data_IF_900169861926
#
_entry.id   IF_900169861926
#
_cell.length_a   1.000
_cell.length_b   1.000
_cell.length_c   1.000
_cell.angle_alpha   90.00
_cell.angle_beta   90.00
_cell.angle_gamma   90.00
#
_symmetry.space_group_name_H-M   'P 1'
#
loop_
_entity.id
_entity.type
_entity.pdbx_description
1 polymer ?
#
# COMPACT_ATOMS: atom_id res chain seq x y z
N UNK A 1 13.38 7.40 -14.93
CA UNK A 1 12.65 8.33 -13.58
C UNK A 1 11.39 8.29 -14.20
N UNK A 2 10.27 7.18 -14.04
CA UNK A 2 9.13 6.25 -15.70
C UNK A 2 8.02 8.22 -15.23
N UNK A 3 7.44 8.03 -16.59
CA UNK A 3 5.93 7.65 -16.47
C UNK A 3 5.16 7.21 -15.59
N UNK A 4 4.73 7.58 -14.50
CA UNK A 4 3.46 7.27 -13.78
C UNK A 4 2.95 6.30 -14.55
N UNK A 5 2.96 5.27 -14.67
CA UNK A 5 2.04 4.32 -15.81
C UNK A 5 0.81 4.10 -14.80
N UNK A 6 -0.63 4.92 -15.45
CA UNK A 6 -0.80 4.56 -14.84
C UNK A 6 -2.17 3.73 -14.34
N UNK A 7 -2.11 3.29 -12.84
CA UNK A 7 -2.81 2.34 -12.68
C UNK A 7 -3.96 1.78 -12.40
N UNK A 8 -4.73 2.53 -12.98
CA UNK A 8 -5.97 2.59 -13.45
C UNK A 8 -5.76 2.93 -15.55
N UNK A 9 -6.55 1.64 -15.87
CA UNK A 9 -6.84 1.35 -17.14
C UNK A 9 -8.20 2.42 -17.87
N UNK A 10 -7.85 3.40 -19.09
CA UNK A 10 -8.82 4.29 -19.66
C UNK A 10 -9.98 3.19 -19.61
N UNK A 11 -9.91 1.84 -19.74
CA UNK A 11 -11.27 0.92 -20.05
C UNK A 11 -11.73 0.54 -18.37
N UNK A 12 -11.06 0.55 -17.32
CA UNK A 12 -11.43 0.15 -16.46
C UNK A 12 -12.31 1.61 -15.97
N UNK A 13 -11.99 2.93 -16.40
CA UNK A 13 -12.49 4.15 -15.79
C UNK A 13 -13.94 4.16 -16.68
N UNK A 14 -14.15 3.58 -18.15
CA UNK A 14 -15.04 3.20 -18.88
C UNK A 14 -16.33 2.16 -17.85
N UNK A 15 -15.95 1.25 -17.48
CA UNK A 15 -16.69 0.24 -16.60
C UNK A 15 -17.39 0.71 -15.38
N UNK A 16 -16.31 1.79 -15.13
CA UNK A 16 -16.89 2.29 -13.69
C UNK A 16 -18.34 3.40 -14.12
N UNK A 17 -18.23 4.15 -15.31
CA UNK A 17 -19.32 5.03 -15.58
C UNK A 17 -20.42 4.67 -15.95
N UNK A 18 -20.92 3.20 -16.14
CA UNK A 18 -21.60 2.37 -15.83
C UNK A 18 -22.23 2.33 -15.20
N UNK A 19 -21.82 1.93 -13.94
CA UNK A 19 -22.42 1.93 -12.72
C UNK A 19 -23.40 2.69 -11.97
N UNK A 20 -24.18 2.56 -11.49
CA UNK A 20 -25.16 3.84 -11.43
C UNK A 20 -24.91 3.45 -9.79
N UNK A 21 -24.98 2.24 -9.08
CA UNK A 21 -24.92 1.87 -7.43
C UNK A 21 -24.11 2.62 -7.55
N UNK A 22 -24.40 3.24 -5.98
CA UNK A 22 -22.97 4.01 -4.96
C UNK A 22 -22.08 2.58 -4.21
N UNK A 23 -23.03 1.94 -3.83
CA UNK A 23 -22.26 0.39 -3.21
C UNK A 23 -21.35 -0.49 -3.74
N UNK A 24 -21.94 -0.83 -5.53
CA UNK A 24 -21.45 -1.47 -6.46
C UNK A 24 -19.94 -0.84 -6.74
N UNK A 25 -20.19 0.40 -7.02
CA UNK A 25 -19.20 1.47 -7.27
C UNK A 25 -18.17 1.21 -6.34
N UNK A 26 -18.02 1.34 -4.80
CA UNK A 26 -16.93 1.59 -4.07
C UNK A 26 -16.06 0.08 -3.94
N UNK A 27 -17.26 -0.97 -4.41
CA UNK A 27 -16.51 -2.38 -4.30
C UNK A 27 -15.28 -2.69 -5.03
N UNK A 28 -16.39 -2.05 -6.34
CA UNK A 28 -15.30 -2.21 -7.96
C UNK A 28 -13.84 -1.14 -7.93
N UNK A 29 -14.12 -0.53 -6.86
CA UNK A 29 -12.76 0.58 -6.88
C UNK A 29 -11.84 -0.24 -5.85
N UNK A 30 -12.48 -1.03 -4.41
CA UNK A 30 -11.71 -1.50 -3.60
C UNK A 30 -10.73 -2.72 -4.33
N UNK A 31 -11.55 -3.16 -5.33
CA UNK A 31 -10.90 -4.22 -6.00
C UNK A 31 -10.20 -4.21 -6.69
N UNK A 32 -10.41 -2.70 -7.74
CA UNK A 32 -9.22 -2.93 -8.41
C UNK A 32 -7.91 -1.80 -7.66
N UNK A 33 -8.27 -1.13 -6.26
CA UNK A 33 -6.93 -0.95 -5.63
C UNK A 33 -6.92 -1.92 -5.15
N UNK A 34 -6.80 -2.72 -4.56
CA UNK A 34 -6.15 -4.14 -3.82
C UNK A 34 -5.90 -3.73 -2.24
N UNK A 35 -7.26 -2.49 -1.49
CA UNK A 35 -6.96 -2.50 -0.34
C UNK A 35 -6.83 -3.67 0.90
N UNK A 36 -6.12 -3.42 1.47
CA UNK A 36 -6.01 -4.48 2.94
C UNK A 36 -6.47 -3.95 3.79
N UNK A 37 -7.90 -3.65 4.20
CA UNK A 37 -8.51 -3.63 5.19
C UNK A 37 -8.38 -1.82 6.03
N UNK A 38 -9.40 -1.32 6.65
CA UNK A 38 -10.40 -1.69 6.35
C UNK A 38 -11.23 -0.69 5.17
N UNK A 39 -11.57 -1.59 4.15
CA UNK A 39 -11.84 -1.31 2.43
C UNK A 39 -13.45 -0.29 2.67
N UNK A 40 -14.77 -0.76 3.45
CA UNK A 40 -15.13 0.74 3.74
C UNK A 40 -14.96 2.31 3.64
N UNK A 41 -13.93 2.54 4.64
CA UNK A 41 -13.15 3.83 4.43
C UNK A 41 -12.41 4.36 3.23
N UNK A 42 -11.86 3.24 2.43
CA UNK A 42 -10.70 3.24 1.26
C UNK A 42 -12.06 3.56 0.07
N UNK A 43 -13.12 2.47 0.44
CA UNK A 43 -14.27 2.68 -0.72
C UNK A 43 -14.86 4.39 -0.71
N UNK A 44 -15.07 4.60 0.59
CA UNK A 44 -15.60 5.71 0.61
C UNK A 44 -14.88 6.71 0.27
N UNK A 45 -13.72 6.80 0.24
CA UNK A 45 -12.74 7.95 0.21
C UNK A 45 -12.53 8.18 -1.48
N UNK A 46 -12.27 7.09 -2.59
CA UNK A 46 -12.29 7.05 -4.00
C UNK A 46 -13.67 6.93 -4.45
N UNK A 47 -14.92 6.80 -3.76
CA UNK A 47 -15.84 7.03 -3.96
C UNK A 47 -16.08 9.07 -4.03
N UNK A 48 -16.03 9.37 -2.76
CA UNK A 48 -16.01 10.79 -2.75
C UNK A 48 -15.10 11.39 -4.51
N UNK A 49 -14.05 11.16 -4.29
CA UNK A 49 -13.12 11.60 -5.58
C UNK A 49 -13.73 11.07 -6.91
N UNK A 50 -14.22 9.76 -6.95
CA UNK A 50 -14.55 9.60 -8.59
C UNK A 50 -15.73 10.72 -8.65
N UNK A 51 -16.87 10.99 -7.53
CA UNK A 51 -17.93 11.44 -7.64
C UNK A 51 -17.58 12.92 -8.11
N UNK A 52 -17.07 13.54 -7.05
CA UNK A 52 -16.02 15.14 -7.86
C UNK A 52 -15.45 14.85 -9.17
N UNK A 53 -14.60 14.20 -9.57
CA UNK A 53 -14.48 14.11 -10.91
C UNK A 53 -15.42 14.09 -11.98
N UNK A 54 -16.29 13.25 -11.94
CA UNK A 54 -17.54 13.32 -12.75
C UNK A 54 -18.22 14.29 -12.65
N UNK A 55 -18.82 14.90 -11.45
CA UNK A 55 -19.38 16.26 -11.43
C UNK A 55 -18.25 17.44 -12.03
N UNK A 56 -17.33 17.57 -12.42
CA UNK A 56 -16.77 18.34 -12.68
C UNK A 56 -16.68 17.66 -14.04
N UNK A 57 -17.16 16.92 -14.88
CA UNK A 57 -16.91 16.76 -16.50
C UNK A 57 -15.20 16.23 -16.85
N UNK A 58 -14.68 15.20 -15.77
CA UNK A 58 -13.07 15.30 -16.40
C UNK A 58 -13.14 14.40 -17.69
N UNK A 59 -12.29 14.54 -18.11
CA UNK A 59 -12.32 13.48 -19.35
C UNK A 59 -11.47 11.74 -18.85
N UNK A 60 -12.21 10.77 -19.55
CA UNK A 60 -11.92 9.61 -19.21
C UNK A 60 -10.34 9.51 -18.57
N UNK A 61 -9.27 10.06 -19.33
CA UNK A 61 -7.75 10.39 -19.33
C UNK A 61 -7.15 10.94 -17.96
N UNK A 62 -8.25 12.47 -18.04
CA UNK A 62 -8.39 13.30 -16.58
C UNK A 62 -8.52 12.75 -15.48
N UNK A 63 -9.41 11.73 -15.04
CA UNK A 63 -10.01 11.11 -14.08
C UNK A 63 -9.12 9.81 -13.61
N UNK A 64 -8.35 8.95 -14.98
CA UNK A 64 -7.60 7.58 -14.21
C UNK A 64 -6.30 8.40 -13.61
N UNK A 65 -6.01 9.27 -14.42
CA UNK A 65 -4.65 10.08 -13.69
C UNK A 65 -4.55 10.47 -12.49
N UNK A 66 -6.17 11.74 -12.04
CA UNK A 66 -6.20 11.50 -10.63
C UNK A 66 -6.69 10.78 -9.89
N UNK A 67 -7.05 9.55 -9.79
CA UNK A 67 -7.53 8.95 -9.30
C UNK A 67 -5.70 8.13 -8.48
N UNK A 68 -5.07 8.11 -10.19
CA UNK A 68 -3.89 7.43 -9.76
C UNK A 68 -2.77 7.94 -8.66
N UNK A 69 -3.01 9.62 -9.24
CA UNK A 69 -2.19 10.38 -8.00
C UNK A 69 -2.40 10.22 -6.75
N UNK A 70 -3.67 10.14 -6.32
CA UNK A 70 -4.44 9.98 -5.25
C UNK A 70 -4.19 9.21 -4.30
N UNK A 71 -3.78 7.67 -5.57
CA UNK A 71 -3.76 6.29 -4.69
C UNK A 71 -2.29 6.15 -4.59
N UNK A 72 -1.61 6.95 -5.19
CA UNK A 72 0.33 6.94 -5.28
C UNK A 72 0.38 7.47 -3.55
N UNK A 73 0.08 8.72 -3.07
CA UNK A 73 -0.05 9.70 -2.42
C UNK A 73 -0.40 8.99 -1.27
N UNK A 74 -1.87 8.59 -1.35
CA UNK A 74 -2.29 7.24 -0.23
C UNK A 74 -0.93 5.85 0.12
N UNK A 75 -0.61 5.36 -0.77
CA UNK A 75 0.05 4.15 -0.53
C UNK A 75 1.49 4.51 0.12
N UNK A 76 2.03 5.75 -0.41
CA UNK A 76 3.28 5.94 -0.22
C UNK A 76 3.05 6.80 1.80
N UNK A 77 1.54 7.34 2.16
CA UNK A 77 1.50 7.33 3.39
C UNK A 77 1.39 6.53 4.06
N UNK A 78 0.71 5.00 3.67
CA UNK A 78 0.50 4.32 4.43
C UNK A 78 1.16 3.03 4.65
N UNK A 79 2.46 2.77 3.81
CA UNK A 79 3.36 1.69 3.26
C UNK A 79 4.35 1.84 4.21
N UNK A 80 4.59 2.93 4.97
CA UNK A 80 5.31 3.20 6.05
C UNK A 80 5.52 3.70 7.05
N UNK A 81 5.73 3.59 8.63
CA UNK A 81 5.66 3.64 9.71
C UNK A 81 6.51 4.56 10.11
N UNK A 82 7.31 5.73 9.22
CA UNK A 82 8.04 6.72 9.49
C UNK A 82 7.81 7.48 10.54
N UNK A 83 8.47 8.08 11.58
CA UNK A 83 8.04 9.34 12.06
C UNK A 83 8.20 10.83 11.36
N UNK A 84 9.18 10.36 10.24
CA UNK A 84 9.26 11.67 9.10
C UNK A 84 8.32 12.08 8.20
N UNK A 85 7.38 11.29 8.11
CA UNK A 85 6.06 11.31 7.20
C UNK A 85 4.94 11.96 7.88
N UNK A 86 5.51 13.05 7.84
CA UNK A 86 4.23 14.49 8.22
C UNK A 86 3.38 14.73 6.81
N UNK A 87 2.47 15.42 8.06
CA UNK A 87 1.11 15.97 6.63
C UNK A 87 1.88 16.66 5.42
N UNK A 88 2.56 17.50 6.22
CA UNK A 88 3.29 18.37 5.48
C UNK A 88 4.34 17.83 4.23
N UNK A 89 4.52 16.99 4.55
CA UNK A 89 5.76 15.90 3.13
C UNK A 89 5.15 15.31 2.59
N UNK A 90 3.50 14.67 2.84
CA UNK A 90 2.29 14.42 2.07
C UNK A 90 1.74 15.44 0.89
N UNK A 91 1.76 16.66 1.24
CA UNK A 91 0.88 17.57 0.42
C UNK A 91 1.85 17.97 -0.67
N UNK A 92 3.87 18.16 0.09
CA UNK A 92 4.55 18.44 -0.90
C UNK A 92 4.54 17.33 -1.84
N UNK A 93 4.18 16.11 -1.67
CA UNK A 93 4.12 15.04 -2.63
C UNK A 93 3.04 15.15 -3.49
N UNK A 94 2.18 15.22 -3.32
CA UNK A 94 0.72 15.94 -3.86
C UNK A 94 0.91 17.38 -4.98
N UNK A 95 1.25 18.00 -4.72
CA UNK A 95 1.48 19.28 -5.39
C UNK A 95 3.06 18.91 -6.22
N UNK A 96 4.18 18.20 -6.11
CA UNK A 96 5.15 18.07 -7.11
C UNK A 96 4.39 17.22 -8.23
N UNK A 97 3.42 16.18 -7.72
CA UNK A 97 3.06 14.91 -8.66
C UNK A 97 1.92 15.77 -9.57
N UNK A 98 1.05 17.12 -8.96
CA UNK A 98 -0.27 17.64 -10.03
C UNK A 98 1.01 18.46 -10.58
N UNK A 99 2.22 19.68 -10.27
CA UNK A 99 2.96 20.07 -11.24
C UNK A 99 3.16 19.21 -12.24
N UNK A 100 3.75 18.10 -12.27
CA UNK A 100 4.66 16.74 -13.20
C UNK A 100 2.91 16.83 -14.48
N UNK A 101 1.94 16.58 -13.67
CA UNK A 101 0.92 16.75 -14.77
C UNK A 101 0.23 17.49 -15.67
N UNK A 102 0.36 19.21 -14.85
CA UNK A 102 -0.10 20.05 -15.42
C UNK A 102 0.95 21.12 -16.37
N UNK A 103 2.10 20.75 -16.28
CA UNK A 103 3.03 21.75 -17.03
C UNK A 103 3.54 20.84 -17.96
N UNK A 104 3.34 20.76 -19.05
CA UNK A 104 3.94 20.08 -20.70
C UNK A 104 5.13 20.63 -20.98
N UNK A 105 5.87 19.03 -20.36
CA UNK A 105 7.20 19.02 -20.92
C UNK A 105 7.63 17.57 -21.39
N UNK A 106 7.77 17.57 -22.63
CA UNK A 106 8.18 16.05 -23.09
C UNK A 106 9.82 16.38 -22.97
N UNK A 107 10.60 14.98 -22.49
CA UNK A 107 10.07 13.66 -22.44
C UNK A 107 9.02 13.61 -21.32
N UNK A 108 9.42 14.17 -20.21
CA UNK A 108 8.97 14.18 -18.64
C UNK A 108 7.73 14.75 -18.06
N UNK A 109 6.77 15.38 -18.73
CA UNK A 109 5.70 15.44 -17.92
C UNK A 109 4.67 16.02 -19.33
N UNK A 110 3.28 15.41 -18.82
CA UNK A 110 2.26 15.83 -19.89
C UNK A 110 1.09 17.02 -19.20
N UNK A 111 1.14 17.97 -19.76
CA UNK A 111 0.10 19.23 -19.94
C UNK A 111 -1.57 18.49 -19.65
N UNK A 112 -1.74 17.66 -18.73
CA UNK A 112 -3.07 17.14 -18.50
C UNK A 112 -4.47 17.81 -17.94
N UNK A 113 -3.63 18.07 -16.80
CA UNK A 113 -4.26 19.21 -16.08
C UNK A 113 -4.25 20.98 -16.00
N UNK A 114 -5.38 21.64 -16.60
CA UNK A 114 -5.27 22.78 -16.19
C UNK A 114 -5.44 23.51 -14.90
N UNK A 115 -4.61 24.91 -15.34
CA UNK A 115 -4.53 25.32 -13.61
C UNK A 115 -5.59 25.29 -12.62
N UNK A 116 -7.07 25.42 -13.68
CA UNK A 116 -8.75 25.64 -12.56
C UNK A 116 -8.77 24.54 -12.08
N UNK A 117 -7.82 23.45 -13.37
CA UNK A 117 -8.36 21.70 -12.57
C UNK A 117 -7.43 21.34 -11.51
N UNK A 118 -6.09 21.75 -11.48
CA UNK A 118 -5.52 22.16 -10.23
C UNK A 118 -5.95 22.23 -8.85
N UNK A 119 -6.02 23.68 -9.15
CA UNK A 119 -7.07 24.47 -7.84
C UNK A 119 -8.35 23.59 -7.09
N UNK A 120 -9.06 22.91 -8.08
CA UNK A 120 -10.04 22.19 -7.63
C UNK A 120 -9.57 21.11 -6.97
N UNK A 121 -8.46 20.53 -7.17
CA UNK A 121 -7.95 18.92 -7.05
C UNK A 121 -7.67 19.14 -5.50
N UNK A 122 -6.80 20.54 -5.65
CA UNK A 122 -6.27 20.78 -4.17
C UNK A 122 -7.03 21.18 -3.41
N UNK A 123 -8.39 21.50 -3.43
CA UNK A 123 -9.23 21.91 -2.98
C UNK A 123 -10.01 20.45 -2.13
N UNK A 124 -10.20 19.95 -3.08
CA UNK A 124 -11.60 18.45 -2.46
C UNK A 124 -10.42 17.44 -1.61
N UNK A 125 -8.75 17.69 -2.20
CA UNK A 125 -7.95 16.93 -1.64
C UNK A 125 -7.93 17.33 0.02
N UNK A 126 -7.53 18.91 0.46
CA UNK A 126 -7.95 19.49 1.89
C UNK A 126 -9.09 19.19 2.77
N UNK A 127 -10.50 19.09 1.89
CA UNK A 127 -11.36 19.12 2.59
C UNK A 127 -11.74 17.36 2.88
N UNK A 128 -11.39 16.15 2.23
CA UNK A 128 -11.51 15.14 2.30
C UNK A 128 -10.19 14.64 2.65
N UNK A 129 -9.28 14.23 2.06
CA UNK A 129 -8.13 13.54 2.30
C UNK A 129 -7.22 13.89 3.95
N UNK A 130 -7.13 15.03 3.59
CA UNK A 130 -5.88 15.78 4.60
C UNK A 130 -6.32 16.13 6.08
N UNK A 131 -7.69 16.31 5.79
CA UNK A 131 -8.57 16.84 6.86
C UNK A 131 -9.09 15.44 7.88
N UNK A 132 -8.73 14.05 7.36
CA UNK A 132 -9.01 12.54 7.84
C UNK A 132 -7.18 11.86 7.35
N UNK A 133 -6.53 12.95 7.19
CA UNK A 133 -4.80 12.04 7.42
C UNK A 133 -4.64 11.36 8.48
N UNK A 134 -4.64 11.72 9.91
CA UNK A 134 -4.32 11.28 10.97
C UNK A 134 -4.92 9.51 10.96
N UNK A 135 -7.03 9.40 10.51
CA UNK A 135 -7.24 8.32 10.49
C UNK A 135 -6.78 7.69 9.67
N UNK A 136 -6.45 7.96 8.62
CA UNK A 136 -6.06 6.82 7.33
C UNK A 136 -4.52 6.36 8.04
N UNK A 137 -3.69 7.43 8.41
CA UNK A 137 -2.17 6.91 9.07
C UNK A 137 -2.49 5.61 10.05
N UNK A 138 -3.45 6.04 10.84
CA UNK A 138 -3.92 5.22 12.10
C UNK A 138 -4.63 3.46 11.81
N UNK A 139 -4.92 3.77 10.69
CA UNK A 139 -6.15 3.02 10.12
C UNK A 139 -4.93 1.72 9.46
N UNK A 140 -3.83 2.18 8.85
CA UNK A 140 -3.42 1.30 7.55
C UNK A 140 -2.04 1.07 8.03
N UNK A 141 -1.62 2.31 8.90
CA UNK A 141 -0.43 1.66 9.08
C UNK A 141 -0.18 0.47 9.90
N UNK A 142 0.79 -0.82 9.40
CA UNK A 142 1.26 -1.98 10.27
C UNK A 142 1.26 -1.77 11.89
N UNK A 143 0.61 -2.15 12.64
CA UNK A 143 1.33 -2.03 13.97
C UNK A 143 2.47 -3.29 14.39
N UNK A 144 3.33 -2.44 14.57
CA UNK A 144 4.87 -3.00 15.29
C UNK A 144 4.54 -3.91 16.65
N UNK A 145 3.97 -4.68 16.50
CA UNK A 145 3.79 -6.12 17.64
C UNK A 145 5.60 -6.45 18.00
N UNK A 146 5.76 -6.19 19.04
CA UNK A 146 6.88 -6.26 19.48
C UNK A 146 6.85 -7.86 20.51
N UNK A 147 6.81 -9.13 20.17
CA UNK A 147 6.67 -9.87 21.67
C UNK A 147 8.02 -10.31 21.85
N UNK A 148 8.01 -9.93 23.57
CA UNK A 148 9.30 -10.39 24.28
C UNK A 148 8.73 -11.39 24.96
N UNK A 149 9.66 -12.25 24.70
CA UNK A 149 9.67 -13.64 25.34
C UNK A 149 10.95 -13.96 26.18
N UNK A 150 11.22 -13.77 27.74
CA UNK A 150 11.85 -14.25 28.83
C UNK A 150 12.19 -15.86 29.15
N UNK A 151 13.43 -16.29 28.93
CA UNK A 151 13.72 -17.72 29.18
C UNK A 151 14.03 -17.40 30.50
N UNK A 152 13.97 -18.52 31.56
CA UNK A 152 13.92 -17.98 33.07
C UNK A 152 15.27 -18.46 33.30
N UNK A 153 15.75 -17.64 34.04
CA UNK A 153 17.62 -18.02 34.13
C UNK A 153 16.96 -18.87 35.38
N UNK A 154 18.43 -19.87 35.19
CA UNK A 154 18.44 -20.86 35.70
C UNK A 154 17.18 -22.47 35.11
N UNK A 155 16.72 -22.39 34.06
CA UNK A 155 16.07 -23.34 33.43
C UNK A 155 17.32 -24.52 33.10
N UNK A 156 16.55 -25.61 34.01
CA UNK A 156 17.44 -27.02 33.63
C UNK A 156 17.21 -27.01 32.66
N UNK A 157 18.89 -27.20 31.67
CA UNK A 157 19.00 -28.01 30.51
C UNK A 157 18.64 -29.85 30.73
N UNK A 158 17.75 -30.08 29.96
CA UNK A 158 17.50 -31.22 29.66
C UNK A 158 18.42 -32.06 29.58
N UNK A 159 18.93 -32.52 29.34
CA UNK A 159 20.60 -33.60 28.75
C UNK A 159 19.59 -34.08 27.95
N UNK A 160 20.43 -33.40 26.17
CA UNK A 160 19.83 -34.07 25.21
C UNK A 160 19.17 -35.80 25.23
N UNK A 161 18.36 -35.79 24.94
CA UNK A 161 17.67 -37.23 25.21
C UNK A 161 18.92 -38.21 24.63
N UNK A 162 19.44 -39.42 25.08
CA UNK A 162 20.13 -40.18 25.13
C UNK A 162 20.48 -40.64 23.49
N UNK A 163 21.80 -40.48 22.52
CA UNK A 163 21.14 -41.05 21.12
C UNK A 163 21.12 -42.77 21.33
N UNK A 164 20.34 -42.99 20.47
CA UNK A 164 19.45 -44.24 20.55
C UNK A 164 20.76 -45.22 20.20
N UNK A 165 21.31 -45.98 20.75
CA UNK A 165 22.59 -47.06 21.31
C UNK A 165 22.81 -47.04 19.46
N UNK A 166 23.63 -47.14 19.17
CA UNK A 166 24.72 -48.05 17.82
C UNK A 166 23.94 -48.86 17.30
N UNK A 167 23.52 -50.01 18.19
CA UNK A 167 22.12 -51.38 17.58
C UNK A 167 21.29 -50.18 17.26
N UNK A 168 20.84 -49.52 17.33
CA UNK A 168 19.56 -48.87 16.36
C UNK A 168 19.65 -48.74 14.94
N UNK A 169 20.82 -48.06 14.75
CA UNK A 169 21.17 -47.16 13.33
C UNK A 169 21.18 -48.74 12.73
N UNK A 170 20.12 -48.32 11.96
CA UNK A 170 19.66 -49.28 10.52
C UNK A 170 20.72 -48.57 9.55
N UNK A 171 21.40 -49.29 8.71
CA UNK A 171 22.57 -48.98 7.80
C UNK A 171 21.46 -47.96 6.76
N UNK A 172 21.71 -46.87 6.86
CA UNK A 172 21.38 -46.17 5.76
C UNK A 172 21.38 -46.68 4.11
N UNK A 173 20.13 -47.02 3.41
CA UNK A 173 20.57 -47.10 1.94
C UNK A 173 20.35 -46.06 1.03
N UNK A 174 21.59 -45.81 0.95
CA UNK A 174 21.75 -44.65 -0.01
C UNK A 174 21.40 -44.89 -0.95
N UNK A 175 20.09 -44.37 -1.28
CA UNK A 175 18.87 -44.34 -2.15
C UNK A 175 19.48 -42.20 -2.54
N UNK A 176 20.17 -42.30 -3.05
CA UNK A 176 20.11 -40.90 -3.79
C UNK A 176 19.19 -39.16 -3.39
N UNK A 177 18.65 -39.02 -2.64
CA UNK A 177 18.02 -37.72 -1.96
C UNK A 177 18.84 -37.03 -1.26
N UNK A 178 19.12 -35.61 -1.90
CA UNK A 178 19.51 -34.57 -1.26
C UNK A 178 18.34 -34.02 0.04
N UNK A 179 18.84 -34.16 1.00
CA UNK A 179 18.41 -33.09 2.18
C UNK A 179 18.73 -32.02 2.19
N UNK A 180 17.52 -30.87 2.41
CA UNK A 180 17.91 -29.47 2.35
C UNK A 180 18.36 -29.49 3.81
N UNK A 181 19.27 -29.04 4.02
CA UNK A 181 19.64 -27.66 5.23
C UNK A 181 19.22 -26.75 4.73
N UNK A 182 18.29 -26.44 5.52
CA UNK A 182 17.90 -25.52 6.84
C UNK A 182 18.58 -24.81 7.86
N UNK A 183 19.87 -24.70 7.87
CA UNK A 183 20.23 -23.60 9.42
C UNK A 183 19.46 -22.42 8.90
N UNK A 184 18.38 -22.31 10.09
CA UNK A 184 18.02 -21.09 10.63
C UNK A 184 18.85 -20.48 11.35
N UNK A 185 19.38 -19.71 10.94
CA UNK A 185 20.20 -18.57 12.09
C UNK A 185 18.96 -17.77 12.68
N UNK A 186 19.50 -18.25 14.25
CA UNK A 186 18.44 -17.57 15.32
C UNK A 186 19.85 -16.95 15.96
N UNK A 187 19.59 -15.57 15.71
CA UNK A 187 20.88 -14.44 15.73
C UNK A 187 20.16 -14.26 17.65
N UNK A 188 20.40 -14.78 18.30
CA UNK A 188 20.33 -15.06 19.92
C UNK A 188 20.94 -13.57 20.83
N UNK A 189 20.49 -12.37 20.69
CA UNK A 189 21.26 -11.42 21.32
C UNK A 189 20.74 -12.00 22.69
N UNK A 190 21.25 -11.95 23.80
CA UNK A 190 21.56 -12.03 25.30
C UNK A 190 22.20 -10.79 25.96
N UNK A 191 21.00 -9.90 26.45
CA UNK A 191 21.38 -8.79 27.29
C UNK A 191 21.50 -9.26 28.70
#
# INVERSE_FOLDING_TARGET
MDAIVPVISVAQVAALAEIHDPLELRRRLVAIFGATSPDAVVGDFYGILYTFARARGFSKTKMAIFLTICQVVFDADVRTNDPTQTMDASFKKLEALLLKHSVERPPYSVGIFDQADVAAIVDVMLHTYFRHWRLYKTCFTPKLEASFWQTPPFGVEVPAAETPPLDAFTPLEIDGKKYPTTATDVVVVVV
#
